data_IF_241115937065
#
_entry.id   IF_241115937065
#
_cell.length_a   1.000
_cell.length_b   1.000
_cell.length_c   1.000
_cell.angle_alpha   90.00
_cell.angle_beta   90.00
_cell.angle_gamma   90.00
#
_symmetry.space_group_name_H-M   'P 1'
#
loop_
_entity.id
_entity.type
_entity.pdbx_description
1 polymer ?
#
# COMPACT_ATOMS: atom_id res chain seq x y z
N UNK A 1 -13.26 47.87 -48.37
CA UNK A 1 -12.56 48.07 -47.36
C UNK A 1 -12.86 46.44 -47.01
N UNK A 2 -13.27 45.20 -47.11
CA UNK A 2 -14.11 44.24 -46.41
C UNK A 2 -13.68 43.51 -45.01
N UNK A 3 -14.32 43.64 -44.10
CA UNK A 3 -13.94 42.26 -43.42
C UNK A 3 -14.69 40.78 -43.59
N UNK A 4 -13.73 39.99 -43.52
CA UNK A 4 -14.37 38.58 -43.19
C UNK A 4 -15.07 38.32 -41.58
N UNK A 5 -15.47 37.26 -41.54
CA UNK A 5 -16.02 35.62 -42.16
C UNK A 5 -17.44 35.38 -41.91
N UNK A 6 -17.94 33.94 -42.06
CA UNK A 6 -18.38 33.41 -41.39
C UNK A 6 -18.78 31.90 -42.18
N UNK A 7 -18.00 31.30 -41.30
CA UNK A 7 -17.86 29.13 -41.85
C UNK A 7 -19.65 28.83 -41.59
N UNK A 8 -19.74 27.48 -42.54
CA UNK A 8 -20.50 26.65 -41.75
C UNK A 8 -20.24 25.36 -42.95
N UNK A 9 -19.92 24.25 -42.53
CA UNK A 9 -19.64 23.45 -43.23
C UNK A 9 -20.23 22.27 -42.09
N UNK A 10 -21.15 20.88 -42.93
CA UNK A 10 -21.39 19.57 -42.39
C UNK A 10 -23.02 19.28 -43.04
N UNK A 11 -23.32 17.93 -43.37
CA UNK A 11 -22.50 16.67 -43.60
C UNK A 11 -23.33 16.05 -44.65
N UNK A 12 -23.70 15.15 -45.57
CA UNK A 12 -24.17 14.24 -46.47
C UNK A 12 -23.73 13.01 -45.62
N UNK A 13 -24.98 12.19 -45.23
CA UNK A 13 -25.30 10.66 -45.54
C UNK A 13 -26.06 10.09 -44.71
N UNK A 14 -27.18 9.83 -44.98
CA UNK A 14 -28.18 9.28 -44.63
C UNK A 14 -28.28 7.66 -44.67
N UNK A 15 -28.85 6.53 -44.31
CA UNK A 15 -29.80 5.24 -44.93
C UNK A 15 -28.90 4.18 -45.62
N UNK A 16 -29.37 3.26 -44.95
CA UNK A 16 -30.55 2.18 -44.72
C UNK A 16 -29.99 0.64 -44.78
N UNK A 17 -29.90 0.09 -43.85
CA UNK A 17 -31.00 -1.35 -44.00
C UNK A 17 -31.30 -2.26 -42.89
N UNK A 18 -32.37 -2.89 -42.68
CA UNK A 18 -32.99 -3.49 -41.58
C UNK A 18 -32.86 -5.30 -41.86
N UNK A 19 -33.52 -6.17 -40.84
CA UNK A 19 -33.44 -7.40 -40.98
C UNK A 19 -33.04 -8.29 -39.67
N UNK A 20 -34.37 -9.03 -38.67
CA UNK A 20 -35.20 -9.08 -38.63
C UNK A 20 -34.89 -10.67 -38.62
N UNK A 21 -35.44 -11.38 -37.36
CA UNK A 21 -35.81 -12.58 -36.55
C UNK A 21 -34.87 -13.56 -36.41
N UNK A 22 -34.75 -14.52 -35.46
CA UNK A 22 -35.46 -15.16 -34.62
C UNK A 22 -35.16 -16.13 -33.52
N UNK A 23 -35.75 -16.45 -32.37
CA UNK A 23 -35.51 -18.25 -31.45
C UNK A 23 -34.02 -18.18 -30.96
N UNK A 24 -34.15 -18.84 -29.88
CA UNK A 24 -34.87 -19.24 -29.20
C UNK A 24 -34.37 -19.27 -27.72
N UNK A 25 -35.00 -18.97 -26.64
CA UNK A 25 -34.96 -19.29 -25.22
C UNK A 25 -35.01 -20.10 -24.55
N UNK A 26 -33.71 -20.99 -24.09
CA UNK A 26 -34.40 -21.87 -23.51
C UNK A 26 -34.06 -21.92 -21.90
N UNK A 27 -34.75 -21.75 -20.65
CA UNK A 27 -34.52 -21.89 -19.33
C UNK A 27 -34.19 -23.20 -19.17
N UNK A 28 -33.24 -23.71 -18.23
CA UNK A 28 -33.23 -24.90 -17.86
C UNK A 28 -34.12 -24.39 -16.16
N UNK A 29 -35.35 -25.13 -15.93
CA UNK A 29 -35.80 -25.05 -14.45
C UNK A 29 -34.99 -26.22 -13.47
N UNK A 30 -34.39 -25.27 -12.28
CA UNK A 30 -33.61 -26.32 -11.36
C UNK A 30 -34.80 -26.68 -10.43
N UNK A 31 -35.20 -28.22 -10.45
CA UNK A 31 -35.85 -28.59 -9.47
C UNK A 31 -35.15 -28.22 -7.92
N UNK A 32 -36.59 -28.40 -7.14
CA UNK A 32 -36.11 -27.66 -5.60
C UNK A 32 -36.46 -29.39 -5.04
N UNK A 33 -34.96 -29.53 -4.76
CA UNK A 33 -35.15 -31.21 -3.93
C UNK A 33 -35.05 -30.88 -2.00
N UNK A 34 -36.06 -30.88 -1.10
CA UNK A 34 -36.04 -30.79 -0.07
C UNK A 34 -34.79 -31.32 0.89
N UNK A 35 -34.01 -31.13 1.18
CA UNK A 35 -32.75 -32.27 2.28
C UNK A 35 -33.71 -31.83 3.37
N UNK A 36 -34.38 -33.31 3.81
CA UNK A 36 -34.46 -34.09 5.13
C UNK A 36 -33.62 -33.47 6.23
N UNK A 37 -34.15 -32.33 7.50
CA UNK A 37 -33.28 -32.10 8.75
C UNK A 37 -33.57 -33.52 9.20
N UNK A 38 -32.58 -33.90 10.32
CA UNK A 38 -32.29 -34.83 11.06
C UNK A 38 -31.98 -34.24 12.11
N UNK A 39 -32.44 -34.34 13.75
CA UNK A 39 -31.97 -33.32 14.98
C UNK A 39 -30.85 -33.81 15.57
N UNK A 40 -30.41 -32.77 16.01
CA UNK A 40 -28.95 -32.59 16.94
C UNK A 40 -29.63 -32.47 18.05
N UNK A 41 -29.57 -33.62 19.32
CA UNK A 41 -29.96 -33.24 20.95
C UNK A 41 -28.87 -32.37 21.04
N UNK A 42 -29.97 -32.19 22.06
CA UNK A 42 -29.47 -30.87 22.95
C UNK A 42 -28.83 -31.71 24.03
N UNK A 43 -27.31 -31.56 24.42
CA UNK A 43 -26.50 -32.01 25.76
C UNK A 43 -26.84 -30.70 26.73
N UNK A 44 -27.14 -31.18 28.06
CA UNK A 44 -27.31 -30.04 28.91
C UNK A 44 -25.78 -29.86 29.75
N UNK A 45 -25.95 -28.24 29.82
CA UNK A 45 -24.59 -27.65 30.45
C UNK A 45 -25.44 -27.77 32.02
N UNK A 46 -24.52 -29.14 32.98
CA UNK A 46 -24.55 -28.97 34.59
C UNK A 46 -23.10 -28.05 34.71
N UNK A 47 -23.43 -27.29 35.28
CA UNK A 47 -22.63 -26.42 36.42
C UNK A 47 -22.36 -27.30 37.41
N UNK A 48 -20.82 -27.93 37.79
CA UNK A 48 -20.02 -28.04 39.31
C UNK A 48 -18.90 -27.09 39.24
N UNK A 49 -19.11 -26.69 40.51
CA UNK A 49 -18.21 -25.71 41.07
C UNK A 49 -16.75 -26.28 41.42
N UNK A 50 -15.65 -24.94 41.27
CA UNK A 50 -14.52 -24.94 41.56
C UNK A 50 -13.99 -26.39 42.88
N UNK A 51 -12.90 -27.02 42.38
CA UNK A 51 -12.19 -27.11 43.33
C UNK A 51 -10.56 -26.58 42.97
N UNK A 52 -9.55 -25.88 44.03
CA UNK A 52 -8.72 -25.81 43.95
C UNK A 52 -7.68 -27.27 43.66
N UNK A 53 -6.86 -27.09 42.99
CA UNK A 53 -5.55 -27.87 42.89
C UNK A 53 -4.46 -27.67 42.66
N UNK A 54 -3.89 -27.28 44.07
CA UNK A 54 -2.35 -27.01 44.28
C UNK A 54 -0.95 -26.52 43.21
N UNK A 55 -0.86 -25.64 42.98
CA UNK A 55 0.53 -25.68 42.36
C UNK A 55 1.58 -25.89 43.06
N UNK A 56 2.38 -26.69 42.55
CA UNK A 56 3.83 -27.21 43.74
C UNK A 56 5.23 -25.83 43.08
N UNK A 57 5.33 -25.44 43.96
CA UNK A 57 6.04 -24.46 43.98
C UNK A 57 7.84 -24.92 43.26
N UNK A 58 8.05 -23.98 42.01
CA UNK A 58 9.89 -23.89 42.03
C UNK A 58 10.47 -23.38 43.19
N UNK A 59 11.36 -24.31 43.47
CA UNK A 59 12.56 -23.82 44.67
C UNK A 59 13.32 -22.82 44.13
N UNK A 60 12.98 -21.33 44.19
CA UNK A 60 13.91 -20.32 44.70
C UNK A 60 14.83 -20.45 45.99
N UNK A 61 15.96 -20.91 45.54
CA UNK A 61 17.27 -20.86 46.30
C UNK A 61 17.85 -19.31 46.18
N UNK A 62 18.06 -18.39 47.35
CA UNK A 62 18.79 -17.11 47.33
C UNK A 62 19.64 -17.43 48.88
N UNK A 63 20.85 -17.17 48.24
CA UNK A 63 21.86 -17.01 49.15
C UNK A 63 22.43 -16.83 50.96
N UNK A 64 23.57 -17.23 51.03
CA UNK A 64 24.33 -16.76 52.08
C UNK A 64 25.80 -16.72 51.47
N UNK A 65 26.19 -15.22 52.02
CA UNK A 65 27.57 -14.16 52.24
C UNK A 65 28.66 -14.99 53.17
N UNK A 66 29.52 -15.58 52.87
CA UNK A 66 31.00 -15.65 53.99
C UNK A 66 32.11 -14.61 53.46
N UNK A 67 31.79 -13.70 54.25
CA UNK A 67 33.96 -13.19 54.54
C UNK A 67 34.80 -13.70 54.31
N UNK A 68 35.95 -13.43 53.78
CA UNK A 68 37.44 -14.07 54.16
C UNK A 68 38.15 -13.25 53.87
N UNK A 69 39.41 -12.98 54.66
CA UNK A 69 40.03 -11.72 54.75
C UNK A 69 41.39 -12.40 54.13
N UNK A 70 42.32 -11.32 53.33
CA UNK A 70 43.23 -10.89 52.43
C UNK A 70 44.51 -12.48 52.67
N UNK A 71 44.94 -12.87 51.41
CA UNK A 71 46.40 -12.83 51.49
C UNK A 71 46.95 -13.25 50.28
N UNK A 72 47.81 -11.94 49.99
CA UNK A 72 48.68 -11.61 48.84
C UNK A 72 49.90 -12.84 49.02
N UNK A 73 49.76 -12.57 47.42
CA UNK A 73 50.65 -13.49 46.71
C UNK A 73 51.12 -13.60 45.45
N UNK A 74 52.24 -13.33 45.06
CA UNK A 74 53.26 -12.26 43.63
C UNK A 74 53.21 -13.15 42.63
N UNK A 75 52.46 -12.97 41.62
CA UNK A 75 52.79 -13.83 40.21
C UNK A 75 53.56 -12.63 39.65
N UNK A 76 54.09 -12.91 38.39
CA UNK A 76 54.73 -12.45 37.77
C UNK A 76 54.35 -11.75 36.39
N UNK A 77 54.55 -10.63 36.21
CA UNK A 77 54.21 -9.84 35.19
C UNK A 77 54.43 -10.56 33.70
N UNK A 78 53.76 -11.46 33.32
CA UNK A 78 54.44 -11.10 31.67
C UNK A 78 53.59 -10.57 30.96
N UNK A 79 53.88 -9.69 30.31
CA UNK A 79 53.81 -8.35 29.58
C UNK A 79 52.97 -8.87 27.99
N UNK A 80 51.86 -9.21 28.42
CA UNK A 80 51.03 -9.29 26.96
C UNK A 80 50.28 -8.06 26.40
N UNK A 81 50.69 -7.18 25.75
CA UNK A 81 50.49 -6.07 24.74
C UNK A 81 49.26 -6.48 24.55
N UNK A 82 48.06 -5.60 24.87
CA UNK A 82 46.82 -5.92 24.74
C UNK A 82 46.46 -4.89 23.11
N UNK A 83 46.80 -5.54 21.82
CA UNK A 83 46.68 -5.23 20.70
C UNK A 83 45.25 -4.97 20.55
N UNK A 84 44.74 -3.77 20.59
CA UNK A 84 43.77 -2.35 20.44
C UNK A 84 43.33 -2.57 19.63
N UNK A 85 42.24 -3.55 19.41
CA UNK A 85 41.39 -3.88 17.82
C UNK A 85 40.64 -2.20 17.84
N UNK A 86 41.48 -1.34 16.34
CA UNK A 86 40.68 -0.78 15.97
C UNK A 86 39.56 -0.94 15.37
N UNK A 87 38.27 -0.69 16.00
CA UNK A 87 37.03 -0.71 15.68
C UNK A 87 37.31 0.39 13.79
N UNK A 88 37.13 -0.74 12.85
CA UNK A 88 37.29 0.22 11.79
C UNK A 88 35.79 1.28 11.85
N UNK A 89 35.83 2.38 12.15
CA UNK A 89 34.73 3.60 11.91
C UNK A 89 34.31 2.96 10.75
N UNK A 90 32.74 2.39 10.60
CA UNK A 90 32.08 2.22 9.55
C UNK A 90 32.05 3.51 8.66
N UNK A 91 32.59 3.53 7.70
CA UNK A 91 32.64 5.04 6.64
C UNK A 91 31.39 5.45 6.34
N UNK A 92 30.64 6.38 7.05
CA UNK A 92 29.52 6.76 7.07
C UNK A 92 29.42 7.19 5.56
N UNK A 93 28.40 5.90 4.64
CA UNK A 93 28.10 6.34 3.33
C UNK A 93 27.60 7.66 2.99
N UNK A 94 28.06 8.66 2.45
CA UNK A 94 26.76 10.07 2.34
C UNK A 94 25.71 9.20 1.92
N UNK A 95 24.34 9.86 2.29
CA UNK A 95 23.18 9.73 2.06
C UNK A 95 23.05 9.41 1.06
N UNK A 96 22.59 8.89 -0.02
CA UNK A 96 22.48 9.47 -1.57
C UNK A 96 21.46 10.33 -1.47
N UNK A 97 21.13 11.14 -2.73
CA UNK A 97 20.20 12.01 -2.79
C UNK A 97 19.13 11.33 -3.55
N UNK A 98 17.69 11.48 -3.13
CA UNK A 98 16.69 11.50 -4.08
C UNK A 98 16.81 12.53 -5.36
N UNK A 99 16.01 12.03 -6.26
CA UNK A 99 15.67 12.31 -7.80
C UNK A 99 15.49 13.49 -7.23
N UNK A 100 14.15 13.95 -6.39
CA UNK A 100 13.62 15.53 -6.22
C UNK A 100 14.93 15.95 -5.67
N UNK A 101 15.59 15.93 -4.73
CA UNK A 101 16.75 15.98 -3.78
C UNK A 101 17.79 16.71 -5.08
N UNK A 102 17.79 15.84 -6.26
CA UNK A 102 18.97 16.55 -7.37
C UNK A 102 18.34 17.41 -8.10
N UNK A 103 17.06 17.43 -8.32
CA UNK A 103 15.81 18.21 -9.63
C UNK A 103 15.58 19.89 -8.40
N UNK A 104 16.12 19.67 -7.58
CA UNK A 104 16.06 20.94 -6.59
C UNK A 104 14.38 21.09 -6.19
N UNK A 105 13.59 20.03 -5.62
CA UNK A 105 11.78 20.30 -6.11
C UNK A 105 11.56 20.94 -4.82
N UNK A 106 12.40 20.65 -3.70
CA UNK A 106 12.46 20.41 -2.35
C UNK A 106 12.40 21.98 -2.09
N UNK A 107 13.25 23.01 -2.89
CA UNK A 107 12.91 24.66 -2.73
C UNK A 107 11.82 25.08 -3.04
N UNK A 108 11.16 24.83 -3.27
CA UNK A 108 9.37 25.11 -3.81
C UNK A 108 8.73 24.80 -1.91
N UNK A 109 7.99 26.78 -2.04
CA UNK A 109 7.45 26.34 -1.24
C UNK A 109 5.76 26.08 -1.48
N UNK A 110 4.90 25.91 -0.23
CA UNK A 110 4.40 25.64 0.27
C UNK A 110 3.61 25.95 0.98
N UNK A 111 1.94 25.90 1.66
CA UNK A 111 1.54 26.91 2.37
C UNK A 111 1.58 25.89 3.61
N UNK A 112 1.97 24.67 3.55
CA UNK A 112 2.02 23.61 4.51
C UNK A 112 3.06 23.46 5.50
N UNK A 113 3.97 23.72 4.35
CA UNK A 113 5.62 23.53 5.03
C UNK A 113 5.92 22.16 4.91
N UNK A 114 5.23 21.72 3.48
CA UNK A 114 5.24 20.13 3.12
C UNK A 114 6.31 19.94 3.14
N UNK A 115 7.16 18.22 3.88
CA UNK A 115 8.09 17.74 3.54
C UNK A 115 8.69 16.51 2.22
N UNK A 116 7.83 17.09 2.10
CA UNK A 116 7.27 16.05 0.61
C UNK A 116 7.73 17.32 -0.44
N UNK A 117 8.68 16.88 -1.87
CA UNK A 117 9.65 17.57 -2.63
C UNK A 117 7.91 17.92 -3.96
N UNK A 118 7.05 16.50 -4.00
CA UNK A 118 5.88 16.76 -4.66
C UNK A 118 4.75 16.29 -3.82
N UNK A 119 3.44 16.69 -4.50
CA UNK A 119 2.38 16.65 -3.41
C UNK A 119 1.20 17.22 -4.40
N UNK A 120 -0.28 15.81 -4.18
CA UNK A 120 -1.35 16.41 -4.72
C UNK A 120 -2.32 16.10 -3.54
N UNK A 121 -3.16 17.18 -3.40
CA UNK A 121 -4.43 16.81 -2.53
C UNK A 121 -5.77 17.43 -3.39
N UNK A 122 -6.58 15.91 -3.73
CA UNK A 122 -7.84 16.30 -5.27
C UNK A 122 -8.53 15.39 -4.14
N UNK A 123 -9.95 16.32 -4.58
CA UNK A 123 -11.19 15.42 -3.96
C UNK A 123 -11.40 14.45 -4.63
N UNK A 124 -12.04 13.49 -4.50
CA UNK A 124 -12.07 12.21 -5.41
C UNK A 124 -13.59 12.56 -6.14
N UNK A 125 -14.45 13.08 -5.43
CA UNK A 125 -15.69 12.99 -6.33
C UNK A 125 -15.60 14.14 -7.18
N UNK A 126 -15.57 15.13 -7.13
CA UNK A 126 -15.49 16.39 -7.77
C UNK A 126 -14.63 16.78 -8.92
N UNK A 127 -13.05 16.42 -8.14
CA UNK A 127 -11.84 16.00 -9.30
C UNK A 127 -11.42 17.77 -9.01
N UNK A 128 -11.36 18.39 -7.20
CA UNK A 128 -11.31 19.55 -7.35
C UNK A 128 -10.09 19.54 -6.55
N UNK A 129 -8.61 20.51 -7.26
CA UNK A 129 -7.56 20.03 -6.65
C UNK A 129 -7.31 21.25 -5.29
N UNK A 130 -6.86 20.51 -3.84
CA UNK A 130 -7.37 21.39 -3.04
C UNK A 130 -5.61 21.68 -3.36
N UNK A 131 -4.65 21.37 -2.77
CA UNK A 131 -3.32 21.62 -2.74
C UNK A 131 -2.58 21.15 -3.94
N UNK A 132 -1.56 21.88 -4.56
CA UNK A 132 -0.60 21.22 -5.94
C UNK A 132 1.06 21.71 -5.16
N UNK A 133 1.84 20.64 -5.23
CA UNK A 133 3.11 21.31 -5.13
C UNK A 133 3.57 20.08 -6.26
N UNK A 134 4.20 20.72 -7.44
CA UNK A 134 5.20 19.97 -8.41
C UNK A 134 4.76 19.19 -8.92
N UNK A 135 3.38 18.93 -8.77
CA UNK A 135 2.42 17.67 -9.35
C UNK A 135 2.60 16.94 -10.51
N UNK A 136 3.04 17.99 -11.47
CA UNK A 136 4.29 17.62 -12.58
C UNK A 136 5.04 16.95 -12.75
N UNK A 137 5.64 16.64 -11.79
CA UNK A 137 7.30 16.49 -11.72
C UNK A 137 7.32 14.79 -11.63
N UNK A 138 8.00 13.87 -12.43
CA UNK A 138 8.01 12.47 -13.08
C UNK A 138 8.78 11.57 -12.09
N UNK A 139 8.86 11.29 -10.78
CA UNK A 139 10.39 10.68 -10.32
C UNK A 139 9.86 9.52 -9.87
N UNK A 140 11.25 8.49 -9.62
CA UNK A 140 10.71 7.15 -8.63
C UNK A 140 9.51 7.27 -8.27
N UNK A 141 8.83 6.21 -7.88
CA UNK A 141 7.85 5.96 -7.28
C UNK A 141 7.59 4.76 -6.19
N UNK A 142 9.04 3.94 -6.21
CA UNK A 142 9.38 2.86 -5.15
C UNK A 142 8.23 1.96 -5.51
N UNK A 143 7.70 1.36 -4.26
CA UNK A 143 6.72 0.70 -4.15
C UNK A 143 5.45 1.07 -4.20
N UNK A 144 4.78 2.13 -4.83
CA UNK A 144 3.99 3.05 -4.84
C UNK A 144 3.30 2.01 -6.42
N UNK A 145 4.19 1.74 -7.05
CA UNK A 145 3.83 0.47 -8.07
C UNK A 145 3.27 -0.64 -7.75
N UNK A 146 2.86 -1.15 -6.30
CA UNK A 146 2.79 -2.50 -6.15
C UNK A 146 0.61 -2.38 -6.88
N UNK A 147 0.56 -0.84 -6.62
CA UNK A 147 -1.14 -0.55 -7.04
C UNK A 147 -1.33 -1.02 -8.11
N UNK A 148 -0.58 -0.62 -9.18
CA UNK A 148 -0.77 -1.29 -10.50
C UNK A 148 -0.89 -3.25 -10.81
N UNK A 149 0.20 -3.42 -9.69
CA UNK A 149 0.03 -5.14 -9.78
C UNK A 149 -0.89 -5.43 -8.75
N UNK A 150 -1.06 -5.06 -8.13
CA UNK A 150 -3.08 -5.03 -7.19
C UNK A 150 -4.15 -5.45 -8.41
N UNK A 151 -3.77 -4.06 -9.43
CA UNK A 151 -5.20 -4.09 -10.02
C UNK A 151 -5.11 -4.65 -11.20
N UNK A 152 -3.65 -4.91 -12.07
CA UNK A 152 -3.84 -5.99 -13.16
C UNK A 152 -4.13 -7.87 -11.81
N UNK A 153 -3.50 -7.88 -11.10
CA UNK A 153 -3.86 -9.02 -10.97
C UNK A 153 -5.70 -9.10 -10.25
N UNK A 154 -5.90 -8.30 -9.82
CA UNK A 154 -7.88 -8.41 -9.35
C UNK A 154 -8.27 -8.85 -10.84
N UNK A 155 -8.01 -7.56 -11.99
CA UNK A 155 -8.41 -7.67 -12.87
C UNK A 155 -8.68 -8.76 -13.92
N UNK A 156 -7.64 -9.91 -13.50
CA UNK A 156 -7.36 -10.93 -14.63
C UNK A 156 -8.12 -12.13 -13.54
N UNK A 157 -8.87 -11.91 -13.05
CA UNK A 157 -9.61 -12.87 -12.25
C UNK A 157 -9.23 -14.15 -12.22
N UNK A 158 -7.42 -14.22 -11.78
CA UNK A 158 -7.66 -15.53 -11.81
C UNK A 158 -7.71 -16.12 -10.28
N UNK A 159 -7.21 -17.17 -10.11
CA UNK A 159 -7.77 -18.07 -8.86
C UNK A 159 -7.05 -17.65 -7.65
N UNK A 160 -7.39 -17.39 -6.57
CA UNK A 160 -6.92 -16.91 -5.49
C UNK A 160 -6.65 -17.38 -4.36
N UNK A 161 -6.74 -18.72 -4.39
CA UNK A 161 -6.18 -20.23 -4.00
C UNK A 161 -5.41 -20.49 -4.43
N UNK A 162 -4.97 -20.13 -5.89
CA UNK A 162 -3.52 -20.76 -6.27
C UNK A 162 -2.45 -20.65 -5.79
N UNK A 163 -1.84 -21.85 -5.63
CA UNK A 163 -0.44 -21.30 -4.52
C UNK A 163 0.71 -21.29 -5.81
N UNK A 164 1.29 -19.92 -4.77
CA UNK A 164 2.55 -19.50 -5.62
C UNK A 164 3.82 -19.54 -4.79
N UNK A 165 4.99 -20.54 -4.79
CA UNK A 165 5.93 -20.09 -4.51
C UNK A 165 7.01 -19.33 -5.02
N UNK A 166 7.68 -18.97 -4.09
CA UNK A 166 8.73 -18.13 -4.16
C UNK A 166 10.03 -18.34 -4.85
N UNK A 167 10.53 -18.39 -5.42
CA UNK A 167 11.38 -18.85 -6.10
C UNK A 167 12.91 -17.80 -6.10
N UNK A 168 14.16 -18.08 -6.76
CA UNK A 168 15.02 -17.53 -6.78
C UNK A 168 15.14 -15.92 -7.66
N UNK A 169 14.27 -16.15 -8.81
CA UNK A 169 13.46 -14.87 -9.35
C UNK A 169 13.19 -14.21 -8.52
N UNK A 170 12.33 -14.20 -7.69
CA UNK A 170 11.50 -13.39 -6.71
C UNK A 170 12.84 -12.55 -5.99
N UNK A 171 14.02 -12.94 -5.47
CA UNK A 171 15.24 -12.32 -4.77
C UNK A 171 15.48 -10.92 -5.42
N UNK A 172 15.38 -9.86 -4.41
CA UNK A 172 15.96 -8.47 -5.11
C UNK A 172 17.78 -8.73 -5.42
N UNK A 173 18.14 -8.38 -6.02
CA UNK A 173 18.97 -8.25 -6.68
C UNK A 173 19.53 -6.85 -6.96
N UNK A 174 19.19 -5.86 -7.03
CA UNK A 174 19.29 -4.18 -7.20
C UNK A 174 19.61 -3.46 -6.68
N UNK A 175 18.66 -3.56 -5.48
CA UNK A 175 18.70 -2.83 -4.05
C UNK A 175 19.00 -3.85 -2.89
N UNK A 176 19.23 -4.98 -2.67
CA UNK A 176 19.41 -6.06 -1.51
C UNK A 176 18.37 -5.66 -0.42
N UNK A 177 16.91 -5.57 -0.88
CA UNK A 177 16.00 -5.15 -0.04
C UNK A 177 16.00 -6.87 0.98
N UNK A 178 15.59 -6.79 1.87
CA UNK A 178 15.48 -7.84 3.12
C UNK A 178 14.00 -8.47 2.81
N UNK A 179 13.75 -9.83 2.88
CA UNK A 179 12.42 -10.65 2.71
C UNK A 179 12.21 -11.87 3.96
N UNK A 180 11.29 -11.87 4.56
CA UNK A 180 10.65 -12.82 5.34
C UNK A 180 10.23 -14.06 4.61
N UNK A 181 10.00 -13.90 3.59
CA UNK A 181 9.19 -15.02 2.70
C UNK A 181 10.53 -15.69 2.17
N UNK A 182 11.16 -16.74 2.40
CA UNK A 182 12.29 -17.47 2.07
C UNK A 182 12.02 -18.02 0.65
N UNK A 183 12.89 -18.44 -0.31
CA UNK A 183 12.69 -19.38 -1.38
C UNK A 183 12.04 -20.66 -1.41
N UNK A 184 11.10 -21.33 -1.91
CA UNK A 184 10.46 -22.16 -1.40
C UNK A 184 9.07 -22.01 -0.51
N UNK A 185 9.49 -20.51 -0.02
CA UNK A 185 7.96 -20.25 0.27
C UNK A 185 6.92 -20.24 -0.56
N UNK A 186 5.72 -20.84 -0.25
CA UNK A 186 4.31 -21.45 -0.44
C UNK A 186 3.08 -20.43 -0.02
N UNK A 187 2.64 -19.38 -0.74
CA UNK A 187 1.10 -18.96 -0.21
C UNK A 187 0.09 -19.05 -1.06
N UNK A 188 -1.13 -18.84 -0.62
CA UNK A 188 -2.05 -18.52 -1.95
C UNK A 188 -1.68 -17.34 -2.54
N UNK A 189 -2.57 -17.24 -4.11
CA UNK A 189 -2.85 -15.83 -4.33
C UNK A 189 -3.13 -14.66 -3.85
N UNK A 190 -3.79 -15.12 -2.86
CA UNK A 190 -4.45 -14.09 -2.11
C UNK A 190 -3.46 -13.73 -0.84
N UNK A 191 -3.00 -14.36 -0.42
CA UNK A 191 -2.04 -13.94 0.59
C UNK A 191 -0.45 -13.22 0.02
N UNK A 192 -0.26 -14.00 -1.25
CA UNK A 192 0.89 -12.95 -1.59
C UNK A 192 0.25 -11.42 -1.95
N UNK A 193 -1.08 -11.00 -2.83
CA UNK A 193 -1.37 -9.64 -3.14
C UNK A 193 -2.11 -9.00 -1.83
N UNK A 194 -2.47 -9.77 -0.70
CA UNK A 194 -2.54 -9.10 0.66
C UNK A 194 -1.05 -8.58 1.60
N UNK A 195 0.25 -9.27 1.72
CA UNK A 195 1.30 -9.23 1.95
C UNK A 195 2.01 -8.22 1.25
N UNK A 196 1.60 -7.84 -0.53
CA UNK A 196 2.65 -7.03 -1.48
C UNK A 196 1.76 -5.84 -0.56
N UNK A 197 0.43 -5.27 -0.66
CA UNK A 197 -0.25 -4.53 -0.41
C UNK A 197 -0.32 -3.40 0.74
N UNK A 198 -0.11 -4.58 2.14
CA UNK A 198 -0.51 -3.89 3.29
C UNK A 198 0.94 -3.68 3.73
N UNK A 199 1.95 -4.68 4.07
CA UNK A 199 3.37 -4.75 4.05
C UNK A 199 4.70 -4.19 2.97
N UNK A 200 3.69 -4.22 1.70
CA UNK A 200 4.87 -3.94 0.81
C UNK A 200 6.09 -4.85 0.45
N UNK A 201 5.75 -6.17 0.76
CA UNK A 201 6.50 -7.32 0.50
C UNK A 201 6.74 -7.44 -1.10
N UNK A 202 7.90 -7.82 -1.58
CA UNK A 202 8.87 -7.32 -3.00
C UNK A 202 8.86 -8.78 -3.27
N UNK A 203 8.66 -9.77 -2.47
CA UNK A 203 8.85 -11.09 -3.50
C UNK A 203 7.32 -11.55 -3.68
N UNK A 204 6.42 -11.60 -2.93
CA UNK A 204 5.48 -11.51 -2.93
C UNK A 204 4.63 -10.59 -4.38
N UNK A 205 4.80 -9.23 -4.29
CA UNK A 205 5.19 -8.52 -5.64
C UNK A 205 5.52 -8.84 -7.09
N UNK A 206 6.67 -9.53 -6.84
CA UNK A 206 7.46 -10.12 -7.95
C UNK A 206 6.73 -11.55 -8.77
N UNK A 207 6.59 -12.59 -7.53
CA UNK A 207 6.00 -13.45 -7.83
C UNK A 207 4.75 -13.46 -8.46
N UNK A 208 3.52 -12.92 -8.05
CA UNK A 208 2.43 -12.47 -8.67
C UNK A 208 2.43 -11.92 -10.28
N UNK A 209 3.60 -11.10 -10.28
CA UNK A 209 4.14 -10.20 -11.91
C UNK A 209 4.71 -11.73 -11.83
N UNK A 210 5.35 -12.51 -12.25
CA UNK A 210 5.82 -13.44 -12.69
C UNK A 210 5.08 -14.69 -13.18
N UNK A 211 4.30 -15.15 -12.18
CA UNK A 211 3.32 -16.15 -12.30
C UNK A 211 1.93 -15.99 -13.15
N UNK A 212 1.93 -14.15 -13.87
CA UNK A 212 0.88 -14.06 -14.11
C UNK A 212 1.01 -15.19 -15.57
N UNK A 213 -0.35 -15.44 -16.46
CA UNK A 213 -0.28 -15.60 -17.41
C UNK A 213 0.62 -14.75 -18.32
N UNK A 214 1.36 -15.75 -19.11
CA UNK A 214 2.24 -15.07 -20.08
C UNK A 214 3.54 -14.25 -19.81
N UNK A 215 3.78 -14.47 -18.61
CA UNK A 215 4.66 -14.56 -17.48
C UNK A 215 5.31 -12.71 -17.63
N UNK A 216 6.14 -12.58 -16.84
CA UNK A 216 6.74 -11.24 -16.01
C UNK A 216 7.16 -10.32 -16.96
N UNK A 217 7.36 -10.28 -18.31
CA UNK A 217 7.69 -9.61 -19.55
C UNK A 217 5.93 -9.24 -19.41
N UNK A 218 5.33 -9.96 -19.94
CA UNK A 218 3.49 -9.94 -20.58
C UNK A 218 3.44 -8.81 -19.17
N UNK A 219 3.31 -9.23 -18.22
CA UNK A 219 2.70 -8.55 -17.06
C UNK A 219 3.39 -6.84 -16.97
N UNK A 220 4.89 -6.73 -17.31
CA UNK A 220 4.88 -5.33 -17.32
C UNK A 220 4.41 -4.57 -18.50
N UNK A 221 4.08 -5.31 -19.75
CA UNK A 221 3.74 -4.59 -20.75
C UNK A 221 2.17 -4.04 -20.51
N UNK A 222 1.64 -5.06 -19.73
CA UNK A 222 0.31 -4.94 -19.29
C UNK A 222 0.34 -3.95 -18.24
N UNK A 223 0.98 -3.60 -17.53
CA UNK A 223 1.47 -2.38 -16.52
C UNK A 223 1.45 -1.20 -17.48
N UNK A 224 1.83 -1.05 -18.49
CA UNK A 224 2.35 0.18 -19.16
C UNK A 224 0.74 0.24 -20.04
N UNK A 225 0.42 -0.73 -20.69
CA UNK A 225 -0.72 -0.86 -21.45
C UNK A 225 -2.42 -0.31 -20.27
N UNK A 226 -2.12 -0.67 -19.44
CA UNK A 226 -3.15 0.14 -18.27
C UNK A 226 -3.04 1.55 -18.48
N UNK A 227 -1.51 1.80 -17.76
CA UNK A 227 -1.42 3.08 -17.23
C UNK A 227 -1.70 4.06 -18.60
N UNK A 228 -1.24 4.13 -19.74
CA UNK A 228 -1.68 4.75 -21.09
C UNK A 228 -3.58 4.92 -21.54
N UNK A 229 -4.27 3.30 -20.59
CA UNK A 229 -5.58 3.24 -20.64
C UNK A 229 -6.35 3.98 -19.91
N UNK A 230 -5.86 4.45 -18.95
CA UNK A 230 -6.20 5.36 -17.61
C UNK A 230 -5.65 7.01 -18.10
N UNK A 231 -5.01 7.49 -18.95
CA UNK A 231 -4.62 8.35 -18.95
C UNK A 231 -3.34 8.54 -18.77
N UNK A 232 -2.42 7.70 -18.17
CA UNK A 232 -1.17 7.89 -17.28
C UNK A 232 0.21 8.31 -18.13
N UNK A 233 -0.11 9.50 -18.48
CA UNK A 233 1.01 9.94 -19.81
C UNK A 233 2.22 9.90 -18.96
N UNK A 234 2.29 10.24 -17.92
CA UNK A 234 3.55 10.26 -17.24
C UNK A 234 4.27 8.74 -16.40
N UNK A 235 3.73 7.91 -16.66
CA UNK A 235 4.14 6.93 -16.15
C UNK A 235 4.25 5.87 -16.85
N UNK A 236 5.81 4.89 -16.06
CA UNK A 236 6.36 3.90 -16.72
C UNK A 236 6.34 3.13 -15.79
N UNK A 237 6.23 1.70 -15.93
CA UNK A 237 6.55 0.52 -15.11
C UNK A 237 8.01 -0.66 -16.10
N UNK A 238 8.52 -1.14 -15.23
CA UNK A 238 9.81 -1.89 -16.11
C UNK A 238 9.68 -2.75 -14.83
N UNK A 239 8.74 -3.07 -13.55
CA UNK A 239 8.76 -4.16 -12.71
C UNK A 239 8.03 -4.06 -11.84
N UNK A 240 7.27 -5.17 -11.48
CA UNK A 240 5.96 -5.29 -10.61
C UNK A 240 5.91 -4.57 -9.04
N UNK A 241 7.43 -4.16 -8.71
CA UNK A 241 7.54 -3.98 -6.58
C UNK A 241 7.83 -2.89 -6.64
N UNK A 242 8.50 -2.08 -7.35
CA UNK A 242 9.03 -0.42 -7.32
C UNK A 242 10.20 -0.29 -6.69
N UNK A 243 10.90 -1.72 -6.70
CA UNK A 243 12.54 -1.42 -6.55
C UNK A 243 13.49 -0.83 -7.71
N UNK A 244 12.97 -0.63 -8.67
CA UNK A 244 13.63 -0.56 -9.73
C UNK A 244 13.30 1.36 -9.74
N UNK A 245 14.34 2.44 -9.71
CA UNK A 245 14.33 4.30 -10.05
C UNK A 245 13.97 4.01 -11.18
N UNK A 246 13.68 3.17 -12.18
CA UNK A 246 12.87 3.49 -13.32
C UNK A 246 11.34 3.33 -13.36
N UNK A 247 10.87 2.64 -12.03
CA UNK A 247 9.51 2.54 -11.92
C UNK A 247 9.25 3.62 -11.19
N UNK A 248 8.28 4.96 -12.57
CA UNK A 248 8.29 6.20 -12.79
C UNK A 248 6.73 6.99 -12.49
N UNK A 249 6.72 7.85 -12.13
CA UNK A 249 4.98 8.71 -12.32
C UNK A 249 5.10 10.15 -11.49
N UNK A 250 3.88 10.33 -12.40
CA UNK A 250 3.75 11.87 -11.63
C UNK A 250 2.71 11.77 -10.35
N UNK A 251 2.45 12.93 -9.73
CA UNK A 251 1.39 12.53 -8.75
C UNK A 251 0.03 12.75 -9.23
N UNK A 252 -0.39 13.21 -10.29
CA UNK A 252 -1.94 13.56 -11.08
C UNK A 252 -1.67 11.97 -11.65
N UNK A 253 -0.53 11.52 -12.27
CA UNK A 253 -0.99 9.69 -12.90
C UNK A 253 -1.37 8.89 -11.18
N UNK A 254 -0.63 8.96 -10.47
CA UNK A 254 -0.90 8.31 -8.93
C UNK A 254 -2.43 8.85 -8.51
N UNK A 255 -3.08 9.78 -8.58
CA UNK A 255 -4.82 10.17 -8.24
C UNK A 255 -5.25 9.37 -9.05
N UNK A 256 -5.16 9.37 -10.44
CA UNK A 256 -6.17 8.56 -11.13
C UNK A 256 -5.78 6.86 -10.75
N UNK A 257 -4.87 6.91 -10.15
CA UNK A 257 -4.41 4.75 -9.88
C UNK A 257 -5.01 4.62 -8.68
N UNK A 258 -5.11 5.77 -7.78
CA UNK A 258 -5.35 5.80 -6.16
C UNK A 258 -7.08 5.62 -6.84
N UNK A 259 -7.45 6.59 -7.62
CA UNK A 259 -9.03 6.41 -7.70
C UNK A 259 -9.36 5.22 -8.42
N UNK A 260 -8.91 4.38 -9.47
CA UNK A 260 -9.43 3.37 -9.87
C UNK A 260 -9.17 2.15 -8.82
N UNK A 261 -8.23 1.71 -7.88
CA UNK A 261 -7.96 0.85 -7.19
C UNK A 261 -8.58 0.88 -6.28
N UNK A 262 -9.38 2.04 -5.56
CA UNK A 262 -10.29 2.36 -4.72
C UNK A 262 -11.73 1.57 -5.18
N UNK A 263 -12.19 1.86 -6.57
CA UNK A 263 -12.81 1.26 -6.64
C UNK A 263 -13.42 -0.35 -6.18
N UNK A 264 -12.11 -1.10 -6.25
CA UNK A 264 -11.90 -2.73 -5.95
C UNK A 264 -11.90 -2.81 -4.14
N UNK A 265 -13.19 -3.69 -3.76
CA UNK A 265 -13.15 -4.14 -2.40
C UNK A 265 -11.90 -5.10 -1.86
N UNK A 266 -11.82 -5.38 -2.39
CA UNK A 266 -10.20 -6.96 -2.04
C UNK A 266 -8.94 -5.60 -1.40
N UNK A 267 -8.36 -4.50 -3.07
CA UNK A 267 -7.72 -4.19 -3.15
C UNK A 267 -7.79 -2.55 -2.08
N UNK A 268 -8.85 -2.18 -1.65
CA UNK A 268 -9.54 -1.94 -0.09
C UNK A 268 -9.15 -2.35 1.21
N UNK A 269 -9.47 -3.72 1.54
CA UNK A 269 -9.12 -4.87 2.33
C UNK A 269 -7.68 -4.78 2.60
N UNK A 270 -7.10 -4.83 1.33
CA UNK A 270 -5.98 -5.80 1.43
C UNK A 270 -4.82 -4.65 2.00
N UNK A 271 -4.79 -3.45 1.12
CA UNK A 271 -4.27 -2.20 1.70
C UNK A 271 -4.56 -1.61 3.25
N UNK A 272 -5.61 -1.77 3.56
CA UNK A 272 -5.81 -1.08 4.78
C UNK A 272 -5.92 -2.38 6.16
N UNK A 273 -5.56 -3.36 5.70
CA UNK A 273 -5.77 -4.34 7.40
C UNK A 273 -4.39 -3.89 7.69
N UNK A 274 -4.63 -3.91 9.44
CA UNK A 274 -4.04 -3.26 10.11
C UNK A 274 -2.71 -4.37 9.93
N UNK A 275 -2.66 -5.79 10.05
CA UNK A 275 -1.69 -6.86 10.20
C UNK A 275 -1.89 -8.04 9.53
N UNK A 276 -1.42 -9.29 9.18
CA UNK A 276 -1.62 -10.19 9.01
C UNK A 276 -0.54 -11.31 8.97
N UNK A 277 -0.98 -12.70 9.29
CA UNK A 277 -0.31 -13.76 9.99
C UNK A 277 -0.10 -14.65 8.98
N UNK A 278 0.96 -15.11 8.42
CA UNK A 278 1.22 -16.86 7.47
C UNK A 278 1.93 -17.85 7.70
N UNK A 279 0.87 -18.57 7.92
CA UNK A 279 1.69 -20.02 8.35
C UNK A 279 2.66 -20.30 7.17
N UNK A 280 4.15 -20.57 7.27
CA UNK A 280 5.16 -20.85 6.37
C UNK A 280 5.72 -21.97 6.93
N UNK A 281 5.27 -23.63 6.91
CA UNK A 281 5.95 -24.62 7.44
C UNK A 281 5.58 -24.82 8.66
N UNK A 282 6.22 -25.21 9.64
CA UNK A 282 6.15 -24.80 10.74
C UNK A 282 6.65 -23.50 11.66
N UNK A 283 6.66 -22.66 11.04
CA UNK A 283 6.76 -21.24 11.21
C UNK A 283 5.71 -20.06 11.17
N UNK A 284 4.98 -18.95 12.14
CA UNK A 284 4.42 -18.34 11.71
C UNK A 284 5.16 -17.26 11.58
N UNK A 285 4.83 -16.14 10.31
CA UNK A 285 5.08 -15.04 10.18
C UNK A 285 4.33 -13.61 10.15
N UNK A 286 4.97 -12.69 10.42
CA UNK A 286 3.80 -11.30 11.39
C UNK A 286 4.09 -10.07 10.41
N UNK A 287 3.11 -9.65 9.58
CA UNK A 287 2.83 -8.30 9.27
C UNK A 287 2.26 -7.78 9.78
N UNK A 288 3.02 -6.53 9.38
CA UNK A 288 1.98 -5.15 9.34
C UNK A 288 1.75 -4.38 8.49
N UNK A 289 0.71 -3.71 8.42
CA UNK A 289 1.19 -2.25 7.77
C UNK A 289 1.97 -1.25 7.28
N UNK A 290 2.63 -1.04 6.25
CA UNK A 290 3.55 0.08 6.25
C UNK A 290 3.28 1.67 6.69
N UNK A 291 1.29 1.43 6.58
CA UNK A 291 1.30 2.96 7.00
C UNK A 291 0.68 2.73 8.29
N UNK A 292 1.24 3.65 9.10
CA UNK A 292 0.99 3.95 10.59
C UNK A 292 -0.61 4.45 10.94
N UNK A 293 -0.97 4.90 10.15
CA UNK A 293 -2.12 5.64 9.91
C UNK A 293 -3.25 5.06 10.36
N UNK A 294 -2.85 3.78 9.60
CA UNK A 294 -4.26 2.68 9.28
C UNK A 294 -4.55 1.87 10.38
N UNK A 295 -3.63 2.15 11.68
CA UNK A 295 -4.22 1.88 13.08
C UNK A 295 -4.56 2.92 13.66
N UNK A 296 -4.68 3.65 13.47
CA UNK A 296 -5.34 4.87 14.04
C UNK A 296 -6.72 5.28 13.92
N UNK A 297 -7.51 5.53 15.02
CA UNK A 297 -9.16 5.18 15.02
C UNK A 297 -9.51 6.49 14.33
N UNK A 298 -8.80 7.85 14.63
CA UNK A 298 -8.92 9.05 13.82
C UNK A 298 -9.00 9.17 12.21
N UNK A 299 -8.52 8.15 11.90
CA UNK A 299 -8.46 7.98 10.02
C UNK A 299 -9.40 7.45 9.74
N UNK A 300 -9.66 7.96 8.36
CA UNK A 300 -10.84 6.81 8.00
C UNK A 300 -10.02 6.67 6.57
N UNK A 301 -9.65 5.81 5.93
CA UNK A 301 -8.52 5.50 4.75
C UNK A 301 -9.20 4.05 4.16
N UNK A 302 -9.74 4.87 2.96
CA UNK A 302 -9.94 3.44 1.80
C UNK A 302 -9.17 2.81 1.19
N UNK A 303 -8.37 3.33 0.65
CA UNK A 303 -7.00 2.79 0.55
C UNK A 303 -5.36 3.50 0.62
N UNK A 304 -4.45 2.81 0.56
CA UNK A 304 -3.46 3.02 0.90
C UNK A 304 -1.85 2.79 0.12
N UNK A 305 -1.09 3.13 -0.11
CA UNK A 305 0.49 2.38 -0.33
C UNK A 305 1.22 3.82 -0.19
N UNK A 306 2.27 2.83 0.77
CA UNK A 306 3.93 3.56 0.89
C UNK A 306 5.05 2.97 0.17
N UNK A 307 6.07 3.83 0.06
CA UNK A 307 7.46 3.19 -1.07
C UNK A 307 8.84 4.03 -0.44
N UNK A 308 9.58 3.64 -0.52
CA UNK A 308 10.89 3.84 -0.05
C UNK A 308 11.80 3.18 -0.79
N UNK A 309 12.98 4.18 -1.61
CA UNK A 309 14.16 3.76 -2.19
C UNK A 309 15.14 4.91 -1.81
N UNK A 310 16.00 4.55 -2.07
CA UNK A 310 16.84 6.00 -1.86
C UNK A 310 16.59 6.89 -2.86
N UNK A 311 16.31 6.81 -4.09
CA UNK A 311 16.46 7.32 -5.68
C UNK A 311 15.36 8.37 -5.35
N UNK A 312 14.06 7.69 -4.79
CA UNK A 312 12.61 7.94 -4.74
C UNK A 312 12.07 9.00 -3.42
N UNK A 313 13.21 8.63 -2.61
CA UNK A 313 13.00 9.41 -1.02
C UNK A 313 11.76 8.66 -0.18
N UNK A 314 10.95 8.77 0.66
CA UNK A 314 9.51 8.44 1.21
C UNK A 314 8.32 8.84 0.38
N UNK A 315 7.31 7.82 -0.47
CA UNK A 315 6.24 8.10 -0.83
C UNK A 315 5.04 7.52 -0.04
N UNK A 316 3.87 8.55 -0.01
CA UNK A 316 3.05 7.81 0.57
C UNK A 316 2.19 8.16 -1.01
N UNK A 317 1.05 7.10 -0.74
CA UNK A 317 -0.61 7.32 -1.44
C UNK A 317 -1.47 7.00 -0.73
N UNK A 318 -2.94 7.82 -0.46
CA UNK A 318 -4.13 7.02 -0.16
C UNK A 318 -5.14 7.69 -0.10
N UNK A 319 -6.18 6.82 -0.48
CA UNK A 319 -7.61 7.57 -0.54
C UNK A 319 -8.33 7.76 1.18
N UNK A 320 -8.49 9.03 1.66
CA UNK A 320 -9.32 8.60 2.86
C UNK A 320 -10.13 10.23 3.03
N UNK A 321 -11.07 9.82 4.31
CA UNK A 321 -12.26 10.45 4.31
C UNK A 321 -12.27 11.83 5.34
N UNK A 322 -12.22 13.19 5.01
CA UNK A 322 -11.80 13.93 6.18
C UNK A 322 -12.83 15.20 6.10
N UNK A 323 -13.86 15.62 7.10
CA UNK A 323 -14.49 16.08 7.14
C UNK A 323 -16.00 16.15 6.09
N UNK A 324 -16.10 14.84 5.73
CA UNK A 324 -16.84 14.21 5.13
C UNK A 324 -16.68 14.53 3.54
N UNK A 325 -15.26 14.60 3.37
CA UNK A 325 -14.99 14.75 1.61
C UNK A 325 -14.06 13.31 1.73
N UNK A 326 -14.39 12.75 0.71
CA UNK A 326 -13.22 12.02 0.18
C UNK A 326 -12.11 12.73 -0.62
N UNK A 327 -10.87 12.21 -0.34
CA UNK A 327 -9.36 12.82 -0.57
C UNK A 327 -8.81 12.07 -1.27
N UNK A 328 -8.20 12.32 -1.96
CA UNK A 328 -6.59 11.20 -2.52
C UNK A 328 -5.93 11.87 -2.19
N UNK A 329 -4.93 11.87 -1.09
CA UNK A 329 -3.70 12.50 -1.04
C UNK A 329 -2.15 11.72 -1.35
N UNK A 330 -1.28 12.07 -2.67
CA UNK A 330 -0.03 12.05 -2.76
C UNK A 330 0.88 12.67 -2.59
N UNK A 331 1.59 12.00 -1.81
CA UNK A 331 3.12 12.86 -1.46
C UNK A 331 4.14 12.05 -1.95
N UNK A 332 4.83 12.47 -2.64
CA UNK A 332 6.12 11.60 -3.28
C UNK A 332 7.95 12.70 -2.84
N UNK A 333 9.02 11.84 -2.32
CA UNK A 333 9.96 12.27 -1.88
C UNK A 333 9.89 13.07 -0.79
N UNK A 334 9.05 12.12 0.51
CA UNK A 334 9.17 13.24 1.23
C UNK A 334 10.38 12.49 2.41
N UNK A 335 11.08 13.88 2.46
CA UNK A 335 12.52 14.53 3.69
C UNK A 335 12.42 14.10 5.30
N UNK A 336 12.87 12.67 5.76
CA UNK A 336 12.35 12.18 7.23
C UNK A 336 11.86 10.92 7.07
N UNK A 337 11.85 9.76 8.19
CA UNK A 337 11.29 8.82 8.15
C UNK A 337 9.91 8.89 8.61
N UNK A 338 9.42 9.99 9.05
CA UNK A 338 7.56 10.09 9.27
C UNK A 338 7.27 11.02 8.72
N UNK A 339 8.22 12.00 7.74
CA UNK A 339 7.60 13.30 7.39
C UNK A 339 6.21 13.24 6.54
N UNK A 340 6.39 12.22 5.37
CA UNK A 340 4.69 11.78 4.78
C UNK A 340 3.58 11.61 5.39
N UNK A 341 3.69 11.32 6.80
CA UNK A 341 2.80 11.66 7.63
C UNK A 341 2.18 12.62 8.45
N UNK A 342 3.45 13.27 8.67
CA UNK A 342 3.43 14.47 9.23
C UNK A 342 2.38 14.97 7.93
N UNK A 343 2.62 15.13 7.03
CA UNK A 343 2.64 15.85 5.71
C UNK A 343 1.24 15.52 5.49
N UNK A 344 0.48 14.35 5.73
CA UNK A 344 -0.98 13.99 5.68
C UNK A 344 -1.96 14.34 6.82
N UNK A 345 -0.99 14.42 8.06
CA UNK A 345 -1.34 14.91 9.48
C UNK A 345 -1.97 16.42 9.41
N UNK A 346 -0.88 17.35 8.62
CA UNK A 346 -1.08 18.86 8.37
C UNK A 346 -2.11 19.17 6.96
N UNK A 347 -2.08 18.12 6.19
CA UNK A 347 -3.31 18.44 5.04
C UNK A 347 -4.47 17.93 5.90
N UNK A 348 -4.32 17.37 6.46
CA UNK A 348 -6.25 17.45 7.46
C UNK A 348 -6.08 18.22 8.29
N UNK A 349 -5.42 18.65 9.21
CA UNK A 349 -5.84 19.99 10.00
C UNK A 349 -5.96 20.81 9.09
N UNK A 350 -5.11 21.08 8.07
CA UNK A 350 -5.73 22.15 7.39
C UNK A 350 -7.28 22.09 6.44
N UNK A 351 -7.37 20.64 6.34
CA UNK A 351 -9.09 20.31 5.66
C UNK A 351 -9.78 20.59 6.27
N UNK A 352 -9.94 20.21 7.93
CA UNK A 352 -11.02 20.40 9.04
C UNK A 352 -10.65 21.90 9.53
N UNK A 353 -9.70 23.09 8.83
CA UNK A 353 -9.81 24.33 9.35
C UNK A 353 -10.34 25.00 8.29
N UNK A 354 -10.69 24.22 7.39
CA UNK A 354 -11.53 25.15 5.94
C UNK A 354 -12.95 25.80 6.78
N UNK A 355 -13.71 26.45 6.05
CA UNK A 355 -15.19 26.65 6.55
C UNK A 355 -15.84 25.30 5.51
N UNK A 356 -16.57 24.60 6.37
CA UNK A 356 -17.18 23.82 5.70
C UNK A 356 -17.95 24.48 4.91
N UNK A 357 -17.98 23.66 3.28
CA UNK A 357 -18.90 24.32 2.69
C UNK A 357 -20.25 24.04 3.37
N UNK A 358 -20.99 24.62 3.89
CA UNK A 358 -22.60 23.96 4.44
C UNK A 358 -23.22 23.88 3.11
N UNK A 359 -23.32 22.34 3.89
CA UNK A 359 -24.23 21.83 2.72
C UNK A 359 -25.78 23.06 2.60
N UNK A 360 -26.25 23.26 1.50
CA UNK A 360 -26.75 24.13 0.55
C UNK A 360 -28.46 23.47 0.98
N UNK A 361 -28.32 22.74 1.88
CA UNK A 361 -29.70 21.82 2.62
C UNK A 361 -30.35 23.25 3.49
N UNK A 362 -29.53 23.92 3.81
CA UNK A 362 -30.21 24.65 5.46
C UNK A 362 -30.88 26.14 4.15
N UNK A 363 -30.44 25.94 2.92
CA UNK A 363 -31.05 27.13 1.90
C UNK A 363 -32.64 27.04 1.79
N UNK A 364 -32.13 25.74 1.27
CA UNK A 364 -33.78 25.35 0.18
C UNK A 364 -34.78 25.60 1.77
N UNK A 365 -34.72 24.73 2.63
CA UNK A 365 -35.65 25.03 3.86
C UNK A 365 -35.91 26.06 4.36
N UNK A 366 -35.71 27.27 4.21
CA UNK A 366 -35.87 28.75 4.58
C UNK A 366 -36.71 29.24 3.15
N UNK A 367 -36.53 28.67 2.00
CA UNK A 367 -37.51 29.21 1.40
C UNK A 367 -38.84 28.65 0.79
N UNK A 368 -39.48 27.62 1.68
CA UNK A 368 -40.20 26.59 1.68
C UNK A 368 -41.42 27.84 2.96
N UNK A 369 -40.89 28.78 3.68
CA UNK A 369 -41.68 29.08 4.61
C UNK A 369 -42.05 30.77 4.91
N UNK A 370 -42.17 31.48 3.55
CA UNK A 370 -42.32 32.17 3.07
C UNK A 370 -43.76 32.42 2.21
#
# INVERSE_FOLDING_TARGET
>A
MLRRPNAVLRSFFQALTIGVLGLAISLPTAHAAERKKSPSKKQQVSSAAAKQAKRTPVRVVARKAAVGVKASRVAAASARTPVRAVAAAAAVEPARLSFGELAGLHKVSDPLDLKSSVALVIDQDTHEVLLSKNDHAVLPIASLTKLMTGLLIMQARLSMDEHITITQDDVDTEKGSRSRLMVGTTLTRREMLHLALMSSENRAAHALGRTYPGGLAVFVNQMNAKARALGMMDTRFVEPTGLSSNNQSSARDLAVLVNVAHSDPILREFSTSPGYEVAVGSRTLQYNNTNRLVKSPSWDIGLQKTGYISEAGRCLVMQTQISGRKLIMVFLDSAGKFSRLGDAERVRNWVESMPALRSTVSQAQMRSAN
#
